data_IF_887241151640
#
_entry.id   IF_887241151640
#
_cell.length_a   1.000
_cell.length_b   1.000
_cell.length_c   1.000
_cell.angle_alpha   90.00
_cell.angle_beta   90.00
_cell.angle_gamma   90.00
#
_symmetry.space_group_name_H-M   'P 1'
#
loop_
_entity.id
_entity.type
_entity.pdbx_description
1 polymer ?
#
# COMPACT_ATOMS: atom_id res chain seq x y z
N UNK A 1 4.56 6.02 10.51
CA UNK A 1 5.42 7.06 10.21
C UNK A 1 6.55 5.92 9.39
N UNK A 2 6.71 4.72 9.33
CA UNK A 2 7.60 3.77 8.59
C UNK A 2 7.02 3.90 7.10
N UNK A 3 5.53 3.42 7.07
CA UNK A 3 4.93 4.11 5.73
C UNK A 3 4.97 5.23 5.00
N UNK A 4 5.07 6.15 5.79
CA UNK A 4 4.75 7.63 5.61
C UNK A 4 6.36 8.05 4.62
N UNK A 5 7.19 7.71 5.43
CA UNK A 5 8.62 7.74 5.24
C UNK A 5 9.04 6.87 3.69
N UNK A 6 8.12 5.93 3.62
CA UNK A 6 8.22 4.62 2.52
C UNK A 6 7.80 5.32 1.22
N UNK A 7 6.47 6.01 1.47
CA UNK A 7 5.56 6.69 0.42
C UNK A 7 6.29 8.42 -0.02
N UNK A 8 6.90 8.60 0.97
CA UNK A 8 7.41 10.42 0.40
C UNK A 8 8.96 9.74 -0.84
N UNK A 9 9.57 8.68 0.11
CA UNK A 9 10.60 8.35 -1.47
C UNK A 9 10.34 7.51 -2.76
N UNK A 10 9.07 6.45 -2.56
CA UNK A 10 8.79 6.26 -4.24
C UNK A 10 7.51 7.06 -4.28
N UNK A 11 7.27 8.15 -3.84
CA UNK A 11 6.17 8.52 -4.91
C UNK A 11 6.64 10.79 -4.75
N UNK A 12 6.02 10.59 -5.93
CA UNK A 12 6.69 12.22 -6.79
C UNK A 12 5.79 13.52 -5.55
N UNK A 13 6.88 14.33 -5.72
CA UNK A 13 6.27 14.98 -4.08
C UNK A 13 5.40 16.37 -4.75
N UNK A 14 5.45 16.59 -6.17
CA UNK A 14 4.99 17.32 -7.12
C UNK A 14 2.85 16.80 -7.20
N UNK A 15 3.25 15.62 -8.07
CA UNK A 15 1.88 15.11 -8.61
C UNK A 15 1.25 14.07 -7.59
N UNK A 16 1.73 13.61 -6.39
CA UNK A 16 1.41 12.19 -5.55
C UNK A 16 -0.10 12.57 -4.81
N UNK A 17 -1.16 12.26 -5.14
CA UNK A 17 -1.56 12.69 -4.05
C UNK A 17 -1.40 11.89 -2.25
N UNK A 18 -0.74 11.02 -3.05
CA UNK A 18 0.16 9.75 -1.96
C UNK A 18 0.89 10.55 -0.81
N UNK A 19 1.80 11.27 -1.66
CA UNK A 19 3.08 12.10 -1.28
C UNK A 19 2.48 13.34 -0.23
N UNK A 20 1.28 14.25 -0.98
CA UNK A 20 0.76 15.87 -0.26
C UNK A 20 0.25 15.49 0.47
N UNK A 21 -0.47 14.20 0.73
CA UNK A 21 -1.82 13.87 1.96
C UNK A 21 -0.77 13.11 3.06
N UNK A 22 0.81 12.87 2.69
CA UNK A 22 1.31 12.36 4.02
C UNK A 22 1.30 13.08 5.14
N UNK A 23 1.34 12.70 6.41
CA UNK A 23 1.40 13.25 7.54
C UNK A 23 2.46 13.86 7.89
N UNK A 24 3.90 13.87 7.49
CA UNK A 24 5.23 14.73 7.57
C UNK A 24 4.80 16.16 6.61
N UNK A 25 4.01 15.61 5.25
CA UNK A 25 4.39 16.98 4.15
C UNK A 25 2.70 17.99 5.39
N UNK A 26 1.87 17.23 5.84
CA UNK A 26 0.84 18.09 5.96
C UNK A 26 1.79 18.97 7.42
N UNK A 27 2.14 18.37 8.07
CA UNK A 27 2.67 19.13 9.38
C UNK A 27 3.26 20.26 9.10
N UNK A 28 3.73 20.45 7.96
CA UNK A 28 4.30 21.72 7.79
C UNK A 28 4.02 22.72 7.06
N UNK A 29 3.04 22.13 5.91
CA UNK A 29 1.80 22.42 5.08
C UNK A 29 0.54 23.26 5.98
N UNK A 30 0.20 22.78 6.72
CA UNK A 30 -1.01 22.88 7.04
C UNK A 30 -0.87 24.43 7.99
N UNK A 31 0.28 24.21 8.66
CA UNK A 31 0.65 25.51 10.10
C UNK A 31 0.88 26.90 9.16
N UNK A 32 1.71 26.50 7.83
CA UNK A 32 1.67 27.77 6.80
C UNK A 32 0.78 28.49 6.57
N UNK A 33 -0.35 27.74 5.76
CA UNK A 33 -1.45 28.32 5.30
C UNK A 33 -2.14 28.73 6.34
N UNK A 34 -2.49 27.40 7.73
CA UNK A 34 -3.01 29.06 8.97
C UNK A 34 -2.71 30.47 8.55
N UNK A 35 -1.03 30.39 8.68
CA UNK A 35 -0.31 31.81 9.33
C UNK A 35 -0.51 32.60 8.09
N UNK A 36 -0.76 32.36 6.79
CA UNK A 36 -1.27 32.67 5.57
C UNK A 36 -2.45 33.72 5.72
N UNK A 37 -2.91 32.30 6.35
CA UNK A 37 -4.65 33.09 6.44
C UNK A 37 -4.83 34.15 7.50
N UNK A 38 -4.01 33.58 8.76
CA UNK A 38 -4.23 34.84 9.89
C UNK A 38 -3.41 36.42 9.55
N UNK A 39 -2.75 36.57 8.71
CA UNK A 39 -1.95 37.54 7.93
C UNK A 39 -2.53 38.47 6.92
N UNK A 40 -1.78 38.70 6.18
CA UNK A 40 -1.58 39.88 4.83
C UNK A 40 -1.39 38.64 3.49
N UNK A 41 -1.70 37.12 3.70
CA UNK A 41 -1.59 35.99 3.02
C UNK A 41 -2.91 36.08 2.67
N UNK A 42 -4.03 36.08 3.21
CA UNK A 42 -5.82 36.00 3.79
C UNK A 42 -5.93 35.77 2.21
N UNK A 43 -5.90 36.58 1.49
CA UNK A 43 -6.97 36.38 0.04
C UNK A 43 -6.12 35.62 -0.67
N UNK A 44 -5.18 35.82 -0.76
CA UNK A 44 -4.26 34.62 -2.04
C UNK A 44 -4.73 32.76 -1.41
N UNK A 45 -4.55 32.47 0.05
CA UNK A 45 -5.18 31.40 0.49
C UNK A 45 -6.88 31.51 0.65
N UNK A 46 -7.53 31.91 0.35
CA UNK A 46 -8.97 31.88 -0.28
C UNK A 46 -8.99 32.02 -1.35
N UNK A 47 -8.26 32.54 -2.48
CA UNK A 47 -8.04 32.13 -3.73
C UNK A 47 -8.05 31.11 -3.99
N UNK A 48 -6.99 30.51 -3.46
CA UNK A 48 -6.24 29.03 -4.00
C UNK A 48 -7.52 28.03 -3.58
N UNK A 49 -8.56 28.45 -2.06
CA UNK A 49 -9.35 27.34 -1.94
C UNK A 49 -10.55 27.47 -2.77
N UNK A 50 -10.81 28.63 -3.56
CA UNK A 50 -11.86 28.91 -4.88
C UNK A 50 -11.66 28.49 -5.87
N UNK A 51 -10.23 28.19 -6.23
CA UNK A 51 -9.16 27.62 -7.10
C UNK A 51 -9.77 25.84 -7.13
N UNK A 52 -9.41 25.52 -6.01
CA UNK A 52 -9.55 24.84 -5.60
C UNK A 52 -11.00 23.60 -5.74
N UNK A 53 -12.09 24.46 -5.15
CA UNK A 53 -13.41 24.57 -5.26
C UNK A 53 -13.91 24.06 -6.82
N UNK A 54 -13.75 25.19 -7.41
CA UNK A 54 -13.94 25.23 -9.01
C UNK A 54 -12.92 23.45 -9.66
N UNK A 55 -11.82 23.62 -9.49
CA UNK A 55 -11.35 22.04 -10.53
C UNK A 55 -11.97 21.00 -9.41
N UNK A 56 -12.39 21.02 -8.42
CA UNK A 56 -13.17 19.38 -8.22
C UNK A 56 -14.42 19.99 -8.55
N UNK A 57 -15.07 20.65 -8.79
CA UNK A 57 -16.88 20.52 -8.92
C UNK A 57 -16.90 20.81 -10.76
N UNK A 58 -15.54 20.61 -11.35
CA UNK A 58 -15.93 20.58 -12.92
C UNK A 58 -16.59 19.11 -13.26
N UNK A 59 -17.63 19.37 -14.14
CA UNK A 59 -18.49 18.49 -14.48
C UNK A 59 -17.46 16.90 -15.02
N UNK A 60 -16.18 17.52 -15.61
CA UNK A 60 -15.45 16.70 -16.30
C UNK A 60 -14.75 15.61 -15.40
N UNK A 61 -14.59 15.78 -13.78
CA UNK A 61 -14.30 15.73 -12.66
C UNK A 61 -14.93 15.02 -12.31
N UNK A 62 -16.20 15.19 -11.95
CA UNK A 62 -17.14 14.47 -11.33
C UNK A 62 -17.74 13.21 -11.86
N UNK A 63 -17.79 12.46 -11.09
CA UNK A 63 -18.11 11.04 -11.07
C UNK A 63 -19.22 10.91 -9.65
N UNK A 64 -20.43 10.31 -10.14
CA UNK A 64 -21.47 10.34 -9.06
C UNK A 64 -22.49 8.80 -9.15
N UNK A 65 -21.96 8.18 -7.98
CA UNK A 65 -22.28 7.01 -8.40
C UNK A 65 -23.55 6.59 -6.90
N UNK A 66 -24.67 6.23 -7.37
CA UNK A 66 -26.28 6.06 -6.67
C UNK A 66 -26.81 4.47 -6.91
N UNK A 67 -26.28 3.88 -5.32
CA UNK A 67 -26.75 2.39 -5.45
C UNK A 67 -28.39 2.53 -4.16
N UNK A 68 -28.58 1.51 -4.59
CA UNK A 68 -30.10 1.48 -3.58
C UNK A 68 -31.37 0.63 -4.27
N UNK A 69 -32.81 0.77 -4.33
CA UNK A 69 -33.85 0.61 -4.42
C UNK A 69 -34.02 1.33 -5.53
N UNK A 70 -32.82 1.89 -6.43
CA UNK A 70 -33.41 3.17 -7.26
C UNK A 70 -34.57 3.01 -7.94
N UNK A 71 -35.15 1.97 -9.10
CA UNK A 71 -36.07 1.20 -9.23
C UNK A 71 -37.71 1.61 -8.42
N UNK A 72 -37.69 1.76 -7.92
CA UNK A 72 -38.91 1.46 -6.54
C UNK A 72 -39.11 2.92 -6.24
N UNK A 73 -38.53 3.90 -6.92
CA UNK A 73 -38.76 5.73 -6.55
C UNK A 73 -39.45 5.79 -7.26
N UNK A 74 -40.99 6.72 -7.74
CA UNK A 74 -41.89 6.91 -8.34
C UNK A 74 -40.91 7.58 -9.18
N UNK A 75 -40.07 8.80 -9.17
CA UNK A 75 -39.59 9.80 -9.49
C UNK A 75 -38.02 10.07 -9.76
N UNK A 76 -36.74 8.90 -9.93
CA UNK A 76 -35.66 9.08 -8.83
C UNK A 76 -35.03 9.94 -9.80
N UNK A 77 -34.98 10.10 -10.74
CA UNK A 77 -34.57 11.79 -11.78
C UNK A 77 -35.13 12.76 -11.46
N UNK A 78 -36.33 13.20 -10.94
CA UNK A 78 -37.03 14.74 -10.47
C UNK A 78 -35.84 15.24 -9.94
N UNK A 79 -35.34 14.88 -8.70
CA UNK A 79 -34.18 15.54 -7.65
C UNK A 79 -33.13 16.08 -8.23
N UNK A 80 -32.44 15.31 -8.99
CA UNK A 80 -31.08 15.66 -9.99
C UNK A 80 -31.73 17.23 -11.11
N UNK A 81 -32.78 17.04 -11.57
CA UNK A 81 -33.74 18.05 -12.61
C UNK A 81 -33.73 19.11 -11.94
N UNK A 82 -34.59 19.14 -10.32
CA UNK A 82 -34.80 20.10 -9.36
C UNK A 82 -33.40 20.87 -8.80
N UNK A 83 -32.40 20.31 -8.45
CA UNK A 83 -31.56 20.53 -8.20
C UNK A 83 -29.87 20.73 -8.29
N UNK A 84 -29.74 20.03 -9.68
CA UNK A 84 -28.23 20.10 -10.56
C UNK A 84 -28.56 21.02 -11.74
N UNK A 85 -27.61 21.62 -12.11
CA UNK A 85 -27.65 22.15 -13.83
C UNK A 85 -27.35 20.90 -14.71
N UNK A 86 -28.67 21.52 -15.56
CA UNK A 86 -28.30 20.45 -16.80
C UNK A 86 -27.29 21.03 -18.31
N UNK A 87 -26.34 20.22 -18.32
CA UNK A 87 -25.38 20.22 -19.29
C UNK A 87 -25.77 19.58 -20.34
N UNK A 88 -26.09 20.62 -21.84
CA UNK A 88 -26.52 20.50 -22.81
C UNK A 88 -25.06 19.56 -23.66
N UNK A 89 -23.77 20.05 -23.36
CA UNK A 89 -22.84 19.09 -24.08
C UNK A 89 -21.69 18.64 -23.29
N UNK A 90 -21.79 17.45 -22.53
CA UNK A 90 -20.90 17.30 -21.17
C UNK A 90 -19.75 16.87 -22.10
N UNK A 91 -18.44 17.54 -21.56
CA UNK A 91 -17.11 16.54 -22.10
C UNK A 91 -16.93 15.45 -21.36
N UNK A 92 -16.05 14.49 -22.11
CA UNK A 92 -15.68 13.61 -21.66
C UNK A 92 -15.14 13.51 -20.39
N UNK A 93 -15.16 12.38 -19.30
CA UNK A 93 -15.08 12.44 -17.63
C UNK A 93 -13.03 12.15 -18.06
N UNK A 94 -12.31 13.43 -17.29
CA UNK A 94 -11.10 13.12 -16.86
C UNK A 94 -10.82 12.02 -17.03
N UNK A 95 -9.65 11.16 -16.91
CA UNK A 95 -9.09 9.72 -16.70
C UNK A 95 -9.19 9.62 -15.12
N UNK A 96 -8.71 8.86 -14.32
CA UNK A 96 -8.12 8.68 -12.87
C UNK A 96 -6.75 8.37 -13.48
N UNK A 97 -5.93 9.01 -13.29
CA UNK A 97 -4.37 8.44 -12.86
C UNK A 97 -4.04 7.26 -11.75
N UNK A 98 -3.77 6.66 -12.12
CA UNK A 98 -2.85 5.44 -11.11
C UNK A 98 -1.94 6.03 -10.35
N UNK A 99 -2.09 5.21 -9.52
CA UNK A 99 -0.64 5.99 -7.89
C UNK A 99 0.81 5.53 -8.81
N UNK A 100 0.74 4.31 -9.05
CA UNK A 100 2.03 3.98 -10.16
C UNK A 100 2.43 4.88 -10.94
N UNK A 101 1.51 5.77 -11.85
CA UNK A 101 1.94 6.75 -12.56
C UNK A 101 3.00 8.23 -12.34
N UNK A 102 2.96 8.40 -10.78
CA UNK A 102 3.54 9.49 -9.89
C UNK A 102 4.77 8.77 -9.15
N UNK A 103 5.36 7.42 -9.33
CA UNK A 103 6.07 7.13 -8.98
C UNK A 103 7.48 7.88 -8.97
N UNK A 104 8.64 8.03 -7.97
CA UNK A 104 10.13 8.94 -8.52
C UNK A 104 10.66 7.87 -8.83
N UNK A 105 12.00 7.62 -9.52
CA UNK A 105 12.57 7.08 -9.61
C UNK A 105 12.93 5.87 -9.15
N UNK A 106 12.95 5.95 -7.33
CA UNK A 106 13.24 4.86 -6.23
C UNK A 106 12.05 3.77 -6.24
N UNK A 107 10.96 4.89 -6.69
CA UNK A 107 9.53 4.01 -6.50
C UNK A 107 9.31 3.26 -7.87
N UNK A 108 9.79 3.26 -9.05
CA UNK A 108 9.91 2.95 -10.03
C UNK A 108 11.06 1.09 -10.09
N UNK A 109 12.38 2.12 -9.60
CA UNK A 109 13.37 1.15 -9.47
C UNK A 109 13.89 0.53 -8.27
N UNK A 110 12.69 0.20 -7.43
CA UNK A 110 13.25 -0.27 -6.10
C UNK A 110 14.77 -1.09 -5.65
N UNK A 111 15.81 -0.27 -4.96
CA UNK A 111 16.76 -0.64 -4.80
C UNK A 111 17.99 0.13 -4.07
N UNK A 112 18.78 0.07 -3.33
CA UNK A 112 20.16 0.37 -2.98
C UNK A 112 19.92 1.98 -2.09
N UNK A 113 18.44 1.92 -1.98
CA UNK A 113 17.88 2.95 -1.31
C UNK A 113 17.30 2.84 0.31
N UNK A 114 17.32 3.79 0.83
CA UNK A 114 16.76 3.77 2.39
C UNK A 114 16.90 4.25 3.40
N UNK A 115 16.11 4.47 4.51
CA UNK A 115 16.96 5.33 6.02
C UNK A 115 16.37 4.67 6.78
N UNK A 116 17.34 4.82 7.92
CA UNK A 116 17.74 4.47 9.02
C UNK A 116 16.84 6.10 10.01
N UNK A 117 15.31 6.17 10.15
CA UNK A 117 14.96 7.58 10.97
C UNK A 117 14.92 7.32 11.96
N UNK A 118 15.67 8.28 13.56
CA UNK A 118 15.80 8.46 14.84
C UNK A 118 14.61 9.22 14.94
N UNK A 119 13.75 8.57 15.96
CA UNK A 119 12.51 8.65 16.43
C UNK A 119 12.47 8.65 18.17
N UNK A 120 12.78 9.13 18.50
CA UNK A 120 13.11 9.44 20.26
C UNK A 120 11.49 8.99 21.07
N UNK A 121 10.52 9.31 20.42
CA UNK A 121 9.14 8.97 21.13
C UNK A 121 8.68 7.71 20.70
N UNK A 122 9.53 6.64 20.72
CA UNK A 122 9.00 5.20 21.16
C UNK A 122 10.07 4.31 21.61
N UNK A 123 9.42 3.12 21.78
CA UNK A 123 10.23 2.10 22.76
C UNK A 123 11.11 1.04 21.14
N UNK A 124 10.04 1.11 20.04
CA UNK A 124 10.44 -0.05 19.56
C UNK A 124 10.92 0.15 18.41
N UNK A 125 12.00 -0.72 17.29
CA UNK A 125 12.12 -0.16 16.11
C UNK A 125 10.91 -0.87 15.00
N UNK A 126 10.56 -0.22 13.83
CA UNK A 126 9.66 -1.10 13.14
C UNK A 126 10.42 -0.87 11.62
N UNK A 127 10.30 -1.85 10.61
CA UNK A 127 10.94 -1.50 9.22
C UNK A 127 10.06 -1.32 8.25
N UNK A 128 9.97 -1.36 6.96
CA UNK A 128 9.39 -1.45 5.98
C UNK A 128 10.00 -1.78 4.56
N UNK A 129 9.81 -2.56 3.93
CA UNK A 129 10.59 -3.32 2.48
C UNK A 129 9.85 -2.94 1.56
N UNK A 130 10.46 -2.27 0.76
CA UNK A 130 9.73 -2.42 -1.19
C UNK A 130 10.59 -2.70 -2.29
N UNK A 131 9.67 -3.82 -2.78
CA UNK A 131 9.79 -4.42 -4.11
C UNK A 131 9.24 -3.98 -4.98
N UNK A 132 9.85 -4.38 -6.43
CA UNK A 132 8.93 -4.82 -7.58
C UNK A 132 7.70 -5.46 -7.55
N UNK A 133 6.48 -5.20 -7.56
CA UNK A 133 5.25 -5.82 -7.22
C UNK A 133 4.77 -6.42 -8.97
N UNK A 134 3.92 -6.95 -9.23
CA UNK A 134 2.55 -7.10 -10.02
C UNK A 134 1.88 -5.61 -10.37
N UNK A 135 1.95 -4.82 -11.41
CA UNK A 135 1.59 -3.77 -12.02
C UNK A 135 0.06 -3.39 -12.54
N UNK A 136 -0.43 -4.81 -12.57
CA UNK A 136 -1.35 -4.76 -13.51
C UNK A 136 -2.69 -5.81 -12.62
N UNK A 137 -3.50 -5.22 -12.63
CA UNK A 137 -4.88 -5.72 -11.69
C UNK A 137 -5.22 -7.38 -12.38
N UNK A 138 -5.28 -7.45 -13.41
CA UNK A 138 -5.29 -9.06 -13.75
C UNK A 138 -4.05 -9.54 -14.15
N UNK A 139 -3.05 -9.26 -13.66
CA UNK A 139 -1.86 -10.42 -13.39
C UNK A 139 -1.81 -11.86 -12.94
N UNK A 140 -1.58 -12.39 -14.20
CA UNK A 140 -1.50 -14.09 -13.93
C UNK A 140 -1.12 -14.64 -12.71
N UNK A 141 -0.10 -13.79 -12.12
CA UNK A 141 0.66 -14.32 -10.73
C UNK A 141 -0.25 -13.79 -9.27
N UNK A 142 -0.97 -12.88 -9.48
CA UNK A 142 -1.72 -12.47 -8.39
C UNK A 142 -2.78 -13.41 -7.65
N UNK A 143 -3.13 -14.31 -7.75
CA UNK A 143 -3.95 -15.06 -6.72
C UNK A 143 -2.93 -15.84 -6.17
N UNK A 144 -1.80 -16.79 -7.08
CA UNK A 144 -0.80 -17.11 -5.92
C UNK A 144 0.03 -16.68 -5.63
N UNK A 145 0.67 -15.05 -5.48
CA UNK A 145 0.78 -14.49 -4.97
C UNK A 145 0.78 -13.65 -3.50
N UNK A 146 -1.22 -13.69 -3.61
CA UNK A 146 -1.82 -13.43 -2.27
C UNK A 146 -1.74 -14.35 -1.65
N UNK A 147 -1.97 -15.92 -1.93
CA UNK A 147 -1.98 -17.56 -1.64
C UNK A 147 -1.14 -17.72 -0.77
N UNK A 148 0.32 -17.29 -1.22
CA UNK A 148 1.94 -17.05 -0.71
C UNK A 148 1.64 -16.50 0.56
N UNK A 149 1.45 -14.77 0.41
CA UNK A 149 1.57 -14.07 1.13
C UNK A 149 1.05 -14.04 2.64
N UNK A 150 -0.68 -15.00 2.33
CA UNK A 150 -1.04 -15.25 3.47
C UNK A 150 -0.78 -15.84 4.51
N UNK A 151 -0.20 -17.59 3.01
CA UNK A 151 0.29 -18.88 3.78
C UNK A 151 1.85 -18.45 5.27
N UNK A 152 2.10 -17.41 4.50
CA UNK A 152 3.86 -17.15 5.42
C UNK A 152 3.10 -16.41 6.57
N UNK A 153 2.13 -15.37 6.33
CA UNK A 153 1.97 -14.43 7.65
C UNK A 153 0.68 -14.58 8.50
N UNK A 154 -0.24 -15.69 8.34
CA UNK A 154 -1.45 -16.28 8.64
C UNK A 154 -1.26 -16.22 10.19
N UNK A 155 -2.33 -16.95 10.96
CA UNK A 155 -2.07 -16.54 12.40
C UNK A 155 -1.49 -18.64 12.40
N UNK A 156 -0.96 -18.79 13.10
CA UNK A 156 0.34 -20.02 13.26
C UNK A 156 0.94 -20.40 11.85
N UNK A 157 1.11 -19.06 11.13
CA UNK A 157 1.94 -19.61 9.67
C UNK A 157 3.30 -19.42 10.17
N UNK A 158 4.20 -19.36 9.18
CA UNK A 158 5.42 -19.72 9.10
C UNK A 158 6.21 -18.04 9.63
N UNK A 159 5.64 -16.81 9.44
CA UNK A 159 5.94 -15.66 9.85
C UNK A 159 5.82 -15.53 11.48
N UNK A 160 4.34 -15.93 11.90
CA UNK A 160 3.96 -15.93 12.76
C UNK A 160 4.34 -16.83 13.90
N UNK A 161 5.07 -17.98 13.64
CA UNK A 161 5.66 -18.88 14.37
C UNK A 161 7.37 -18.65 14.93
N UNK A 162 7.79 -18.33 13.45
CA UNK A 162 9.49 -17.57 14.12
C UNK A 162 9.74 -16.32 14.18
N UNK A 163 8.89 -15.41 13.98
CA UNK A 163 8.64 -14.19 14.41
C UNK A 163 8.15 -13.53 15.81
N UNK A 164 6.78 -13.77 15.57
CA UNK A 164 5.65 -13.60 16.77
C UNK A 164 6.15 -14.54 17.92
N UNK A 165 5.81 -15.55 17.78
CA UNK A 165 6.23 -16.53 18.38
C UNK A 165 7.34 -16.60 19.30
N UNK A 166 8.40 -16.09 18.79
CA UNK A 166 9.93 -16.29 19.25
C UNK A 166 10.12 -14.64 20.00
N UNK A 167 8.78 -13.61 20.03
CA UNK A 167 8.88 -12.08 20.67
C UNK A 167 9.94 -11.47 19.83
N UNK A 168 10.06 -11.77 18.52
CA UNK A 168 10.71 -10.63 17.56
C UNK A 168 10.25 -9.90 17.16
N UNK A 169 9.01 -9.90 16.99
CA UNK A 169 7.76 -8.46 16.36
C UNK A 169 6.29 -9.02 16.95
N UNK A 170 5.41 -7.92 16.85
CA UNK A 170 4.16 -7.94 17.43
C UNK A 170 3.49 -8.54 15.97
N UNK A 171 4.10 -7.98 15.07
CA UNK A 171 3.36 -8.60 13.85
C UNK A 171 4.68 -8.05 12.99
N UNK A 172 4.24 -9.23 11.36
CA UNK A 172 4.81 -8.61 10.65
C UNK A 172 3.58 -9.50 9.26
N UNK A 173 3.68 -8.19 8.43
CA UNK A 173 2.95 -8.49 7.45
C UNK A 173 3.71 -8.24 5.78
N UNK A 174 3.01 -9.30 4.66
CA UNK A 174 3.36 -9.05 3.43
C UNK A 174 1.97 -8.43 2.75
N UNK A 175 1.82 -7.09 2.17
CA UNK A 175 1.18 -6.38 1.32
C UNK A 175 1.36 -6.25 -0.22
N UNK A 176 0.62 -7.19 -0.66
CA UNK A 176 0.47 -7.21 -2.37
C UNK A 176 -0.41 -5.65 -2.56
N UNK A 177 0.63 -4.86 -3.53
CA UNK A 177 0.10 -3.10 -3.78
C UNK A 177 -0.31 -2.94 -5.25
N UNK A 178 -1.33 -3.28 -5.89
CA UNK A 178 -1.18 -3.95 -7.48
C UNK A 178 -1.52 -2.20 -8.08
N UNK A 179 -1.65 -1.89 -7.41
CA UNK A 179 -2.06 0.24 -8.03
C UNK A 179 -0.45 0.86 -8.17
N UNK A 180 0.05 0.34 -7.06
CA UNK A 180 1.24 0.75 -6.84
C UNK A 180 2.49 -0.09 -7.95
N UNK A 181 1.94 -1.36 -8.06
CA UNK A 181 3.10 -2.03 -8.67
C UNK A 181 3.94 -2.52 -7.51
N UNK A 182 4.07 -2.75 -6.48
CA UNK A 182 4.99 -2.83 -5.12
C UNK A 182 4.38 -3.88 -4.23
N UNK A 183 5.11 -4.64 -4.06
CA UNK A 183 5.03 -5.99 -3.15
C UNK A 183 5.86 -5.50 -1.58
N UNK A 184 5.33 -5.42 -0.22
CA UNK A 184 5.74 -4.59 0.98
C UNK A 184 6.26 -6.16 1.84
N UNK A 185 6.97 -5.44 2.60
CA UNK A 185 7.20 -6.52 4.16
C UNK A 185 7.32 -5.36 5.27
N UNK A 186 6.53 -5.53 5.95
CA UNK A 186 6.31 -4.53 7.37
C UNK A 186 6.86 -5.35 8.11
N UNK A 187 7.76 -4.85 9.44
CA UNK A 187 7.57 -5.20 10.98
C UNK A 187 7.32 -4.29 11.66
N UNK A 188 6.24 -4.56 12.40
CA UNK A 188 5.67 -3.51 13.41
C UNK A 188 6.19 -3.78 14.82
N UNK A 189 5.94 -2.67 15.48
CA UNK A 189 6.56 -3.22 17.31
C UNK A 189 7.46 -4.24 17.55
N UNK A 190 8.57 -4.49 17.35
CA UNK A 190 9.71 -5.25 17.17
C UNK A 190 11.16 -4.23 18.10
N UNK A 191 11.23 -5.58 19.43
CA UNK A 191 12.83 -5.05 20.27
C UNK A 191 14.14 -4.23 18.72
N UNK A 192 13.82 -5.38 17.93
CA UNK A 192 15.03 -5.06 16.90
C UNK A 192 14.70 -5.80 15.83
N UNK A 193 13.98 -4.59 14.90
CA UNK A 193 13.17 -4.95 13.59
C UNK A 193 14.53 -5.92 12.38
N UNK A 194 15.70 -5.43 12.97
CA UNK A 194 16.60 -6.35 11.92
C UNK A 194 16.76 -7.58 12.73
N UNK A 195 16.71 -7.87 13.03
CA UNK A 195 16.49 -9.20 13.99
C UNK A 195 15.09 -10.08 12.83
N UNK A 196 14.09 -9.97 13.43
CA UNK A 196 12.90 -9.96 12.89
C UNK A 196 12.58 -10.20 11.45
N UNK A 197 13.40 -9.12 10.81
CA UNK A 197 13.81 -8.70 9.01
C UNK A 197 14.98 -10.44 8.94
N UNK A 198 16.15 -10.79 9.40
CA UNK A 198 17.41 -11.85 9.45
C UNK A 198 15.83 -13.04 9.35
N UNK A 199 15.21 -13.54 10.38
CA UNK A 199 14.56 -14.64 10.24
C UNK A 199 13.24 -14.65 9.35
N UNK A 200 13.02 -13.66 8.95
CA UNK A 200 11.74 -13.76 7.82
C UNK A 200 12.68 -13.95 6.17
N UNK A 201 14.01 -13.42 6.26
CA UNK A 201 14.75 -13.17 5.34
C UNK A 201 15.29 -14.70 5.10
N UNK A 202 15.76 -15.82 6.28
CA UNK A 202 16.18 -16.89 6.41
C UNK A 202 14.92 -18.14 5.47
N UNK A 203 13.93 -17.86 6.34
CA UNK A 203 12.99 -18.27 6.13
C UNK A 203 12.35 -18.58 4.72
N UNK A 204 12.52 -17.11 3.95
CA UNK A 204 11.74 -16.97 2.62
C UNK A 204 12.86 -17.50 1.98
N UNK A 205 14.17 -17.18 1.96
CA UNK A 205 15.16 -17.92 0.95
C UNK A 205 15.27 -19.31 1.34
N UNK A 206 15.01 -19.87 2.51
CA UNK A 206 14.62 -21.61 2.60
C UNK A 206 13.50 -21.93 1.79
N UNK A 207 12.59 -21.29 1.75
CA UNK A 207 11.59 -21.81 0.67
C UNK A 207 11.57 -21.47 -0.62
N UNK A 208 12.40 -20.21 -1.16
CA UNK A 208 12.80 -20.48 -2.13
C UNK A 208 13.89 -21.56 -2.46
N UNK A 209 15.17 -21.73 -1.98
CA UNK A 209 15.83 -22.77 -1.76
C UNK A 209 15.25 -24.40 -1.56
N UNK A 210 13.68 -24.61 -1.51
CA UNK A 210 13.16 -25.85 -1.28
C UNK A 210 13.86 -26.49 0.17
N UNK A 211 14.69 -25.84 0.32
CA UNK A 211 14.99 -26.81 2.44
C UNK A 211 13.76 -26.57 2.67
N UNK A 212 13.75 -25.70 3.38
CA UNK A 212 11.84 -24.95 3.88
C UNK A 212 10.87 -26.10 3.49
N UNK A 213 9.56 -27.22 3.21
CA UNK A 213 8.97 -27.21 2.72
C UNK A 213 7.45 -26.06 3.10
N UNK A 214 6.78 -25.67 2.16
CA UNK A 214 5.75 -25.29 2.33
C UNK A 214 4.65 -26.65 3.44
N UNK A 215 4.17 -25.80 4.39
CA UNK A 215 2.68 -25.91 5.56
C UNK A 215 1.48 -26.64 4.40
N UNK A 216 1.72 -27.57 4.09
CA UNK A 216 0.07 -28.32 3.33
C UNK A 216 -0.89 -28.51 3.83
N UNK A 217 -1.15 -28.22 5.17
CA UNK A 217 -1.96 -28.25 5.64
C UNK A 217 -2.52 -26.56 5.98
N UNK A 218 -1.79 -25.63 6.12
CA UNK A 218 -1.95 -24.26 6.33
C UNK A 218 -2.53 -24.30 4.91
N UNK A 219 -2.06 -24.72 3.75
CA UNK A 219 -2.16 -24.11 1.92
C UNK A 219 -3.87 -23.65 2.01
N UNK A 220 -4.39 -24.71 2.34
CA UNK A 220 -6.20 -24.72 2.02
C UNK A 220 -6.83 -23.34 2.61
N UNK A 221 -5.90 -23.57 4.20
CA UNK A 221 -6.54 -22.73 4.79
C UNK A 221 -5.97 -20.91 4.02
N UNK A 222 -5.19 -20.46 4.03
CA UNK A 222 -4.94 -19.59 3.87
C UNK A 222 -5.01 -19.11 1.82
N UNK A 223 -5.75 -20.24 1.18
CA UNK A 223 -6.55 -20.39 -0.17
C UNK A 223 -7.99 -19.32 0.87
N UNK A 224 -8.41 -20.24 1.38
CA UNK A 224 -9.57 -19.72 2.29
C UNK A 224 -9.78 -18.57 2.86
N UNK A 225 -8.39 -17.74 4.04
CA UNK A 225 -8.13 -15.91 4.39
C UNK A 225 -8.11 -15.78 2.69
N UNK A 226 -7.60 -15.44 2.06
CA UNK A 226 -7.91 -14.66 0.70
C UNK A 226 -9.11 -14.49 0.66
N UNK A 227 -9.73 -15.56 -0.17
CA UNK A 227 -11.22 -15.57 -0.55
C UNK A 227 -11.71 -14.78 0.70
N UNK A 228 -11.83 -14.91 1.76
CA UNK A 228 -12.67 -14.02 2.69
C UNK A 228 -12.34 -12.71 2.69
N UNK A 229 -10.81 -12.52 2.42
CA UNK A 229 -10.23 -10.79 2.51
C UNK A 229 -10.92 -10.39 1.29
N UNK A 230 -11.38 -11.24 0.05
CA UNK A 230 -12.09 -10.47 -1.08
C UNK A 230 -13.77 -10.57 -0.92
N UNK A 231 -14.28 -11.75 -0.74
CA UNK A 231 -15.68 -11.46 0.07
C UNK A 231 -15.90 -10.39 1.11
N UNK A 232 -15.51 -10.25 1.98
CA UNK A 232 -15.51 -9.28 2.91
C UNK A 232 -15.44 -7.94 2.56
N UNK A 233 -15.05 -7.46 1.16
CA UNK A 233 -15.06 -6.28 0.61
C UNK A 233 -16.42 -5.51 0.32
N UNK A 234 -17.27 -7.13 0.04
CA UNK A 234 -18.40 -6.76 -0.52
C UNK A 234 -19.77 -7.53 0.47
N UNK A 235 -19.33 -7.84 1.82
CA UNK A 235 -19.64 -8.13 2.94
C UNK A 235 -21.53 -7.50 3.19
N UNK A 236 -21.69 -6.66 2.27
CA UNK A 236 -23.20 -5.87 2.82
C UNK A 236 -23.43 -4.87 0.98
N UNK A 237 -24.73 -4.94 0.95
CA UNK A 237 -24.81 -3.55 -0.20
C UNK A 237 -24.49 -2.41 -0.36
N UNK A 238 -24.11 -1.55 0.90
CA UNK A 238 -23.31 -0.52 0.49
C UNK A 238 -21.57 -0.53 0.12
N UNK A 239 -21.23 -1.60 0.90
CA UNK A 239 -19.76 -2.32 0.21
C UNK A 239 -19.39 -2.85 -1.11
N UNK A 240 -20.16 -3.82 -1.46
CA UNK A 240 -20.40 -4.12 -2.61
C UNK A 240 -20.69 -3.19 -3.65
N UNK A 241 -21.68 -2.05 -3.46
CA UNK A 241 -21.64 -1.34 -4.45
C UNK A 241 -20.57 -0.18 -4.33
N UNK A 242 -19.77 0.43 -3.56
CA UNK A 242 -18.60 0.96 -3.66
C UNK A 242 -17.40 0.17 -3.97
N UNK A 243 -17.41 -1.38 -3.90
CA UNK A 243 -16.25 -2.36 -4.66
C UNK A 243 -16.82 -2.13 -6.21
N UNK A 244 -18.10 -2.37 -6.86
CA UNK A 244 -18.63 -2.34 -8.01
C UNK A 244 -17.95 -1.03 -8.80
N UNK A 245 -17.84 0.18 -8.24
CA UNK A 245 -17.55 0.98 -8.58
C UNK A 245 -16.06 1.90 -9.19
N UNK A 246 -15.57 1.11 -7.64
CA UNK A 246 -14.09 0.82 -7.67
C UNK A 246 -13.60 0.19 -9.13
N UNK A 247 -14.00 -0.59 -9.09
CA UNK A 247 -13.59 -2.14 -10.00
C UNK A 247 -13.65 -1.66 -11.37
N UNK A 248 -14.96 -0.83 -11.87
CA UNK A 248 -15.46 -1.03 -13.31
C UNK A 248 -14.86 0.52 -13.50
N UNK A 249 -15.26 1.64 -12.32
CA UNK A 249 -14.99 3.04 -13.05
C UNK A 249 -13.50 3.71 -12.28
N UNK A 250 -13.21 2.84 -11.83
CA UNK A 250 -11.47 3.79 -11.21
C UNK A 250 -10.70 2.60 -11.53
N UNK A 251 -10.52 1.09 -11.39
CA UNK A 251 -9.63 0.26 -12.46
C UNK A 251 -9.86 -0.31 -14.05
N UNK A 252 -10.83 0.51 -14.24
CA UNK A 252 -11.09 -0.01 -15.65
C UNK A 252 -11.61 -1.70 -15.92
N UNK A 253 -11.81 -2.63 -15.04
CA UNK A 253 -11.85 -3.70 -14.69
C UNK A 253 -13.41 -4.21 -15.46
N UNK A 254 -13.55 -5.68 -15.56
CA UNK A 254 -14.76 -6.12 -15.65
C UNK A 254 -15.77 -6.68 -14.47
N UNK A 255 -16.80 -6.29 -14.65
CA UNK A 255 -17.97 -6.46 -13.28
C UNK A 255 -17.31 -7.93 -12.63
N UNK A 256 -17.23 -8.64 -13.75
CA UNK A 256 -16.84 -10.17 -12.76
C UNK A 256 -15.10 -10.15 -12.25
N UNK A 257 -14.63 -8.95 -12.82
CA UNK A 257 -13.25 -8.89 -12.10
C UNK A 257 -12.78 -9.77 -10.77
N UNK A 258 -13.25 -9.40 -9.93
CA UNK A 258 -13.44 -9.87 -8.44
C UNK A 258 -13.64 -11.43 -8.36
N UNK A 259 -14.76 -11.79 -9.07
CA UNK A 259 -15.20 -13.69 -8.90
C UNK A 259 -14.17 -14.43 -9.20
N UNK A 260 -13.92 -13.45 -10.91
CA UNK A 260 -12.88 -14.15 -11.33
C UNK A 260 -11.46 -14.54 -10.68
N UNK A 261 -11.25 -13.46 -10.00
CA UNK A 261 -10.21 -13.73 -8.90
C UNK A 261 -10.32 -14.64 -8.22
N UNK A 262 -11.60 -14.66 -7.10
CA UNK A 262 -11.72 -16.00 -6.03
C UNK A 262 -11.78 -16.85 -6.85
N UNK A 263 -12.03 -17.48 -8.38
CA UNK A 263 -12.21 -18.62 -8.92
C UNK A 263 -10.82 -19.21 -9.35
N UNK A 264 -9.81 -18.35 -9.10
CA UNK A 264 -7.90 -18.05 -9.92
C UNK A 264 -7.63 -18.22 -8.34
N UNK A 265 -8.11 -18.12 -7.10
CA UNK A 265 -7.54 -18.06 -5.99
C UNK A 265 -7.68 -19.75 -5.72
N UNK A 266 -8.57 -20.14 -5.89
CA UNK A 266 -9.41 -21.46 -5.27
C UNK A 266 -8.66 -22.19 -6.57
N UNK A 267 -8.03 -22.17 -7.53
CA UNK A 267 -7.84 -22.54 -8.54
C UNK A 267 -6.00 -23.09 -8.27
N UNK A 268 -5.24 -22.13 -7.28
CA UNK A 268 -3.81 -22.14 -6.90
C UNK A 268 -3.60 -23.96 -6.33
N UNK A 269 -2.41 -23.82 -6.79
CA UNK A 269 -2.03 -25.09 -6.26
C UNK A 269 -0.44 -24.76 -6.03
N UNK A 270 0.38 -25.57 -4.74
CA UNK A 270 1.14 -25.05 -3.68
C UNK A 270 2.77 -25.32 -4.76
N UNK A 271 2.50 -25.60 -6.11
CA UNK A 271 3.87 -25.60 -6.84
C UNK A 271 3.38 -24.43 -7.46
N UNK A 272 2.32 -23.92 -7.54
CA UNK A 272 2.31 -21.99 -7.67
C UNK A 272 3.01 -21.14 -6.95
N UNK A 273 3.58 -21.36 -6.04
CA UNK A 273 3.78 -20.40 -4.92
C UNK A 273 5.21 -20.22 -4.88
N UNK A 274 5.59 -21.27 -5.84
CA UNK A 274 7.25 -21.60 -5.69
C UNK A 274 7.89 -20.56 -6.64
N UNK A 275 7.11 -19.95 -8.00
CA UNK A 275 7.40 -19.17 -8.83
C UNK A 275 7.64 -17.96 -7.91
N UNK A 276 7.01 -17.38 -7.37
CA UNK A 276 6.17 -16.22 -6.48
C UNK A 276 7.62 -16.26 -5.61
N UNK A 277 7.95 -16.79 -4.94
CA UNK A 277 9.00 -16.89 -3.88
C UNK A 277 10.33 -15.73 -4.79
N UNK A 278 10.45 -16.08 -5.85
CA UNK A 278 12.02 -16.05 -6.38
C UNK A 278 11.78 -15.18 -7.37
N UNK A 279 10.58 -14.83 -7.57
CA UNK A 279 9.94 -13.36 -8.35
C UNK A 279 9.61 -12.29 -7.64
N UNK A 280 9.11 -12.13 -6.63
CA UNK A 280 8.65 -11.22 -6.01
C UNK A 280 9.16 -10.88 -3.97
N UNK A 281 9.57 -12.41 -3.38
CA UNK A 281 9.63 -12.37 -2.28
C UNK A 281 10.74 -12.29 -1.54
N UNK A 282 11.99 -13.23 -2.60
CA UNK A 282 12.96 -13.00 -2.04
C UNK A 282 13.95 -11.60 -2.64
N UNK A 283 13.18 -10.65 -3.57
CA UNK A 283 13.26 -9.02 -3.82
C UNK A 283 13.16 -7.97 -2.29
N UNK A 284 12.65 -8.05 -1.59
CA UNK A 284 12.46 -7.28 -0.01
C UNK A 284 13.64 -8.03 0.41
N UNK A 285 14.13 -8.80 0.28
CA UNK A 285 15.32 -9.19 1.61
C UNK A 285 16.67 -8.96 0.76
N UNK A 286 16.66 -8.13 -0.30
CA UNK A 286 18.17 -7.93 -1.63
C UNK A 286 18.14 -6.35 -1.59
N UNK A 287 19.54 -5.85 -1.21
CA UNK A 287 20.09 -4.62 -1.52
C UNK A 287 19.69 -4.08 -2.80
N UNK A 288 19.73 -4.91 -4.08
CA UNK A 288 19.64 -4.52 -5.04
C UNK A 288 18.07 -4.11 -5.74
N UNK A 289 17.17 -4.74 -5.04
CA UNK A 289 15.77 -4.64 -5.23
C UNK A 289 15.03 -4.46 -4.45
N UNK A 290 15.15 -3.90 -3.12
CA UNK A 290 14.67 -3.35 -2.32
C UNK A 290 15.08 -2.07 -1.67
N UNK A 291 13.86 -1.01 -1.37
CA UNK A 291 13.57 0.03 -0.68
C UNK A 291 13.46 -0.40 0.83
N UNK A 292 14.42 0.65 1.90
CA UNK A 292 13.86 -0.16 3.37
C UNK A 292 14.08 1.09 3.64
N UNK A 293 13.02 1.50 4.91
CA UNK A 293 12.76 2.34 5.99
C UNK A 293 13.06 1.26 6.76
N UNK A 294 13.77 2.03 7.87
CA UNK A 294 13.52 1.68 9.44
C UNK A 294 13.57 2.51 10.34
N UNK A 295 12.70 3.05 11.48
CA UNK A 295 11.97 3.78 12.36
C UNK A 295 12.35 3.22 13.59
N UNK A 296 13.11 3.87 14.34
CA UNK A 296 14.29 3.43 15.56
C UNK A 296 14.49 4.62 16.69
N UNK A 297 14.32 3.76 17.88
CA UNK A 297 15.17 4.78 18.94
C UNK A 297 16.77 4.74 18.97
N UNK A 298 16.69 6.15 19.13
CA UNK A 298 18.31 6.48 18.94
C UNK A 298 19.35 5.47 19.60
N UNK A 299 18.96 4.71 20.69
CA UNK A 299 19.58 3.70 21.25
C UNK A 299 19.97 2.91 20.09
N UNK A 300 19.04 2.02 19.63
CA UNK A 300 18.83 1.12 18.48
C UNK A 300 19.73 1.57 17.61
N UNK A 301 19.61 2.46 16.97
CA UNK A 301 20.02 2.61 15.38
C UNK A 301 21.16 2.54 14.83
N UNK A 302 22.05 2.54 15.93
CA UNK A 302 23.93 1.71 15.84
C UNK A 302 23.78 0.50 15.38
N UNK A 303 23.26 -0.60 15.90
CA UNK A 303 22.72 -1.79 16.16
C UNK A 303 22.21 -2.22 15.21
N UNK A 304 21.24 -1.50 14.44
CA UNK A 304 20.00 -1.78 13.08
C UNK A 304 20.83 -1.30 11.82
N UNK A 305 21.98 -0.32 12.38
CA UNK A 305 22.79 0.19 10.75
C UNK A 305 23.68 -1.12 10.70
N UNK A 306 24.61 -1.61 11.85
CA UNK A 306 25.01 -2.93 11.51
C UNK A 306 24.95 -3.56 10.70
N UNK A 307 23.39 -3.98 11.71
CA UNK A 307 22.88 -5.21 11.37
C UNK A 307 22.35 -5.18 9.64
N UNK A 308 22.19 -3.99 9.05
CA UNK A 308 21.61 -4.23 7.72
C UNK A 308 22.92 -4.02 6.77
N UNK A 309 23.84 -3.08 7.76
CA UNK A 309 25.18 -3.02 6.61
C UNK A 309 25.56 -4.50 6.40
N UNK A 310 25.49 -5.10 7.11
CA UNK A 310 26.00 -6.28 7.56
C UNK A 310 25.42 -7.44 5.76
N UNK A 311 24.46 -6.85 5.47
CA UNK A 311 23.67 -7.80 4.62
C UNK A 311 23.87 -6.76 3.52
N UNK A 312 24.42 -5.74 3.23
CA UNK A 312 24.76 -5.11 2.10
C UNK A 312 24.15 -3.88 1.67
N UNK A 313 23.27 -3.75 2.54
CA UNK A 313 22.36 -2.23 2.75
C UNK A 313 22.95 -1.30 2.88
N UNK A 314 23.16 -0.19 2.43
CA UNK A 314 23.37 1.18 2.80
C UNK A 314 22.81 2.16 3.19
N UNK A 315 22.33 2.12 4.53
CA UNK A 315 21.04 2.71 4.81
C UNK A 315 21.20 4.38 5.58
N UNK A 316 21.18 5.21 5.01
CA UNK A 316 21.28 6.72 5.64
C UNK A 316 20.64 6.97 7.07
N UNK A 317 21.24 7.13 7.60
CA UNK A 317 20.75 7.57 8.91
C UNK A 317 20.32 8.85 9.04
N UNK A 318 18.91 9.58 9.47
CA UNK A 318 18.39 10.76 9.05
C UNK A 318 17.58 10.74 10.53
N UNK A 319 17.27 12.29 10.97
CA UNK A 319 16.35 12.64 12.25
C UNK A 319 14.89 12.74 11.31
N UNK A 320 14.02 12.47 11.86
CA UNK A 320 12.45 12.71 11.19
C UNK A 320 12.10 13.72 10.42
N UNK A 321 12.88 15.10 10.87
CA UNK A 321 12.25 16.25 10.22
C UNK A 321 13.00 16.52 8.97
N UNK A 322 14.21 15.79 9.06
CA UNK A 322 15.57 15.95 7.65
C UNK A 322 14.94 14.76 6.34
N UNK A 323 13.33 13.98 6.77
CA UNK A 323 13.36 13.05 6.24
C UNK A 323 12.50 13.50 4.52
N UNK A 324 11.99 15.09 4.68
CA UNK A 324 11.40 15.98 4.04
C UNK A 324 12.42 17.07 3.68
N UNK A 325 13.40 17.51 2.72
CA UNK A 325 13.94 18.59 2.85
C UNK A 325 13.05 20.23 2.29
#
# INVERSE_FOLDING_TARGET
MTSTVMQLINFDEKLSNTYLSSTLYQEKFLPNVIKELKGNGANQVIQRFYQFRELLTKPENLRIHVYGNILKLANPKSVWNEHFKIIEAPKSLTPVPLSQQFLTEFGRNPGNQGFIVKLPAIESTFSMHTAEGPSSFDSPDLASLLVLCELLQATEGLFWKLIRGQGLAYSTNLKVDVEYGHIYFDIYKSPDAFKAYEQARKAVFGLADKKIEFDKAGFEGAKSGVIYSLVRKEGNISKAAIESFVVQVLKDMDAEYNKNLLAKVQAVNIEDLYPMLTKYLVNLFKPETSNVVVVSTPVKVKDVEQGFNGHGFKLKVKNLDSIIE
#
